data_IF_777927834921
#
_entry.id   IF_777927834921
#
_cell.length_a   1.000
_cell.length_b   1.000
_cell.length_c   1.000
_cell.angle_alpha   90.00
_cell.angle_beta   90.00
_cell.angle_gamma   90.00
#
_symmetry.space_group_name_H-M   'P 1'
#
loop_
_entity.id
_entity.type
_entity.pdbx_description
1 polymer ?
#
# COMPACT_ATOMS: atom_id res chain seq x y z
N UNK A 1 -14.32 22.80 9.01
CA UNK A 1 -13.90 21.45 9.94
C UNK A 1 -13.29 19.85 9.90
N UNK A 2 -14.09 19.29 8.80
CA UNK A 2 -13.67 18.02 8.92
C UNK A 2 -12.19 17.99 8.16
N UNK A 3 -11.60 18.66 6.86
CA UNK A 3 -10.59 18.73 6.66
C UNK A 3 -9.22 19.25 7.74
N UNK A 4 -9.96 19.84 8.40
CA UNK A 4 -8.40 20.47 9.13
C UNK A 4 -8.59 19.65 10.46
N UNK A 5 -9.72 19.26 11.08
CA UNK A 5 -9.50 18.06 12.09
C UNK A 5 -8.73 16.51 11.16
N UNK A 6 -8.86 16.24 10.01
CA UNK A 6 -8.43 15.09 9.88
C UNK A 6 -7.36 15.27 9.55
N UNK A 7 -6.92 16.63 8.95
CA UNK A 7 -5.27 16.75 9.08
C UNK A 7 -4.45 16.83 10.27
N UNK A 8 -4.91 16.76 11.19
CA UNK A 8 -4.12 16.96 12.24
C UNK A 8 -4.17 15.68 12.52
N UNK A 9 -5.30 14.80 12.25
CA UNK A 9 -5.25 13.73 13.03
C UNK A 9 -4.24 12.77 12.18
N UNK A 10 -4.05 13.12 10.98
CA UNK A 10 -3.49 12.33 9.39
C UNK A 10 -1.41 12.82 10.43
N UNK A 11 -1.60 13.97 10.67
CA UNK A 11 0.22 14.19 10.95
C UNK A 11 0.34 13.66 12.43
N UNK A 12 -0.35 13.62 13.53
CA UNK A 12 -0.07 13.09 14.58
C UNK A 12 0.30 12.07 14.38
N UNK A 13 -1.15 10.97 13.14
CA UNK A 13 -0.68 9.11 12.64
C UNK A 13 0.51 9.24 12.46
N UNK A 14 0.75 9.91 11.40
CA UNK A 14 2.17 10.51 10.84
C UNK A 14 3.57 9.71 11.91
N UNK A 15 3.92 10.67 12.66
CA UNK A 15 4.29 10.92 13.67
C UNK A 15 4.49 10.12 14.23
N UNK A 16 2.87 9.44 15.31
CA UNK A 16 3.13 8.08 16.06
C UNK A 16 3.66 6.79 15.01
N UNK A 17 3.32 6.82 13.94
CA UNK A 17 4.08 5.96 12.64
C UNK A 17 5.12 5.72 12.54
N UNK A 18 5.97 7.14 12.88
CA UNK A 18 7.35 7.11 12.14
C UNK A 18 8.24 6.76 13.74
N UNK A 19 7.55 7.29 14.52
CA UNK A 19 8.34 6.85 15.84
C UNK A 19 7.98 5.18 15.93
N UNK A 20 7.13 4.70 15.81
CA UNK A 20 7.01 3.24 16.00
C UNK A 20 8.12 2.55 14.96
N UNK A 21 7.69 2.84 14.22
CA UNK A 21 9.12 2.28 12.95
C UNK A 21 10.52 2.45 13.43
N UNK A 22 10.50 3.66 14.31
CA UNK A 22 12.64 4.02 14.77
C UNK A 22 12.35 2.76 15.80
N UNK A 23 11.41 2.85 16.61
CA UNK A 23 11.50 1.64 17.52
C UNK A 23 11.50 0.21 17.55
N UNK A 24 10.83 0.14 15.94
CA UNK A 24 10.72 -1.80 15.92
C UNK A 24 11.79 -2.05 15.15
N UNK A 25 12.61 -1.21 14.41
CA UNK A 25 13.74 -1.20 14.36
C UNK A 25 14.86 -1.78 14.61
N UNK A 26 15.11 -0.72 15.68
CA UNK A 26 15.80 -0.56 17.22
C UNK A 26 15.63 -1.92 17.63
N UNK A 27 14.43 -2.70 18.38
CA UNK A 27 14.57 -3.66 18.73
C UNK A 27 14.98 -4.79 18.02
N UNK A 28 14.22 -5.21 17.07
CA UNK A 28 14.28 -6.22 15.96
C UNK A 28 15.25 -6.46 15.25
N UNK A 29 16.19 -5.25 14.85
CA UNK A 29 17.49 -5.68 14.24
C UNK A 29 18.58 -4.25 14.67
N UNK A 30 19.15 -4.72 16.13
CA UNK A 30 20.00 -4.13 16.91
C UNK A 30 21.40 -4.09 15.81
N UNK A 31 21.55 -2.93 15.90
CA UNK A 31 23.59 -2.52 15.69
C UNK A 31 23.34 -2.85 13.60
N UNK A 32 22.02 -2.67 13.19
CA UNK A 32 22.35 -2.99 11.30
C UNK A 32 22.15 -1.30 11.26
N UNK A 33 23.04 -0.51 11.05
CA UNK A 33 22.81 0.52 10.61
C UNK A 33 22.29 1.11 8.87
N UNK A 34 23.18 -0.02 8.25
CA UNK A 34 22.27 0.28 6.94
C UNK A 34 20.61 0.19 7.05
N UNK A 35 20.05 -1.20 7.45
CA UNK A 35 18.72 -0.50 7.79
C UNK A 35 18.23 0.38 8.37
N UNK A 36 18.82 0.84 9.04
CA UNK A 36 18.33 1.42 10.32
C UNK A 36 18.12 3.38 9.49
N UNK A 37 19.09 3.00 8.48
CA UNK A 37 19.33 4.37 7.53
C UNK A 37 18.78 4.53 6.71
N UNK A 38 18.44 3.20 6.06
CA UNK A 38 17.57 3.33 4.67
C UNK A 38 15.62 3.67 5.65
N UNK A 39 15.88 3.39 6.62
CA UNK A 39 14.22 3.48 7.02
C UNK A 39 14.18 4.65 7.49
N UNK A 40 15.37 5.78 8.10
CA UNK A 40 15.44 7.31 7.99
C UNK A 40 14.94 7.88 6.74
N UNK A 41 15.34 7.74 5.80
CA UNK A 41 15.55 8.24 4.70
C UNK A 41 14.15 7.97 4.21
N UNK A 42 13.31 7.15 4.46
CA UNK A 42 11.95 6.42 3.94
C UNK A 42 11.15 7.44 5.00
N UNK A 43 11.56 7.68 6.47
CA UNK A 43 10.73 8.22 7.23
C UNK A 43 9.79 9.51 6.19
N UNK A 44 10.28 10.06 5.87
CA UNK A 44 9.54 11.42 5.22
C UNK A 44 8.77 11.14 4.27
N UNK A 45 8.75 10.02 3.59
CA UNK A 45 7.13 9.37 2.88
C UNK A 45 6.00 9.37 3.85
N UNK A 46 6.17 8.38 5.02
CA UNK A 46 5.33 8.59 5.69
C UNK A 46 4.73 9.77 6.08
N UNK A 47 5.23 10.65 6.62
CA UNK A 47 5.10 12.05 6.83
C UNK A 47 3.98 12.99 5.93
N UNK A 48 4.89 12.85 4.58
CA UNK A 48 4.05 13.34 3.42
C UNK A 48 2.82 12.62 3.48
N UNK A 49 2.47 11.61 3.98
CA UNK A 49 1.18 10.45 3.55
C UNK A 49 0.05 11.46 4.01
N UNK A 50 0.28 12.62 5.34
CA UNK A 50 -0.92 13.69 5.41
C UNK A 50 -1.44 14.44 4.34
N UNK A 51 -0.68 14.42 3.14
CA UNK A 51 -1.58 15.39 2.34
C UNK A 51 -2.49 14.34 1.76
N UNK A 52 -2.65 12.78 1.37
CA UNK A 52 -3.56 12.11 1.29
C UNK A 52 -5.11 12.84 1.35
N UNK A 53 -5.23 13.54 2.46
CA UNK A 53 -6.33 14.59 2.56
C UNK A 53 -6.92 15.16 1.18
N UNK A 54 -5.98 15.45 0.64
CA UNK A 54 -6.18 16.04 -1.07
C UNK A 54 -6.85 15.18 -1.53
N UNK A 55 -6.40 13.71 -1.46
CA UNK A 55 -6.61 12.65 -2.33
C UNK A 55 -8.56 12.22 -2.09
N UNK A 56 -8.08 12.56 -0.95
CA UNK A 56 -9.61 11.63 -0.55
C UNK A 56 -10.62 13.42 -0.67
N UNK A 57 -10.24 14.28 -0.70
CA UNK A 57 -11.08 15.20 -1.04
C UNK A 57 -11.26 15.07 -2.73
N UNK A 58 -10.81 14.81 -3.87
CA UNK A 58 -11.00 14.60 -4.76
C UNK A 58 -11.43 13.35 -5.37
N UNK A 59 -11.53 12.27 -4.65
CA UNK A 59 -12.60 11.31 -4.55
C UNK A 59 -13.38 11.27 -4.18
N UNK A 60 -13.86 12.10 -3.10
CA UNK A 60 -15.34 12.62 -2.55
C UNK A 60 -16.10 13.35 -3.09
N UNK A 61 -15.46 13.94 -4.11
CA UNK A 61 -16.28 15.21 -5.42
C UNK A 61 -16.19 13.76 -6.73
N UNK A 62 -15.70 13.02 -6.42
CA UNK A 62 -15.61 12.01 -8.07
C UNK A 62 -14.58 12.44 -9.15
N UNK A 63 -13.64 13.33 -8.82
CA UNK A 63 -12.74 13.97 -9.46
C UNK A 63 -11.36 12.62 -9.21
N UNK A 64 -11.11 11.58 -9.16
CA UNK A 64 -9.74 10.85 -9.09
C UNK A 64 -9.04 10.92 -10.20
N UNK A 65 -9.58 11.98 -11.51
CA UNK A 65 -8.44 12.08 -12.37
C UNK A 65 -7.47 12.77 -11.30
N UNK A 66 -7.09 13.94 -10.97
CA UNK A 66 -5.77 14.56 -10.44
C UNK A 66 -5.15 13.92 -9.64
N UNK A 67 -5.40 12.87 -8.58
CA UNK A 67 -5.24 12.37 -7.70
C UNK A 67 -3.70 10.86 -8.60
N UNK A 68 -5.13 10.58 -9.84
CA UNK A 68 -4.37 9.59 -10.74
C UNK A 68 -3.25 9.74 -11.26
N UNK A 69 -3.36 11.12 -11.82
CA UNK A 69 -2.38 11.90 -12.55
C UNK A 69 -1.10 12.15 -12.14
N UNK A 70 -1.51 12.86 -10.22
CA UNK A 70 -0.13 13.14 -9.18
C UNK A 70 0.32 11.47 -9.50
N UNK A 71 -0.12 10.84 -8.91
CA UNK A 71 0.48 9.59 -8.58
C UNK A 71 1.69 8.96 -9.81
N UNK A 72 0.80 8.82 -10.77
CA UNK A 72 1.68 8.66 -12.22
C UNK A 72 2.81 9.25 -12.40
N UNK A 73 2.62 10.97 -12.53
CA UNK A 73 3.86 11.66 -13.04
C UNK A 73 4.88 10.99 -11.39
N UNK A 74 4.24 11.28 -10.32
CA UNK A 74 5.72 11.24 -9.13
C UNK A 74 6.26 10.06 -9.15
N UNK A 75 5.51 8.20 -9.57
CA UNK A 75 6.00 7.35 -10.41
C UNK A 75 7.09 7.01 -11.48
N UNK A 76 6.65 7.91 -12.31
CA UNK A 76 7.34 7.91 -13.39
C UNK A 76 8.73 8.75 -13.23
N UNK A 77 8.55 9.75 -12.17
CA UNK A 77 9.96 10.33 -11.82
C UNK A 77 10.35 9.73 -10.92
N UNK A 78 10.29 9.03 -10.05
CA UNK A 78 10.57 7.90 -8.98
C UNK A 78 11.52 7.25 -9.83
N UNK A 79 11.00 6.64 -10.99
CA UNK A 79 11.06 5.52 -11.63
C UNK A 79 12.39 6.02 -11.97
N UNK A 80 12.43 6.85 -13.08
CA UNK A 80 13.48 7.35 -13.83
C UNK A 80 14.51 7.82 -12.82
N UNK A 81 14.59 8.17 -11.61
CA UNK A 81 15.17 8.17 -10.48
C UNK A 81 16.39 7.25 -9.96
N UNK A 82 15.10 6.01 -9.44
CA UNK A 82 15.78 4.66 -9.83
C UNK A 82 16.68 4.06 -10.16
N UNK A 83 16.59 4.43 -12.03
CA UNK A 83 17.13 3.98 -13.07
C UNK A 83 18.23 4.26 -13.02
N UNK A 84 18.37 5.96 -13.16
CA UNK A 84 19.70 6.73 -13.36
C UNK A 84 20.77 6.16 -11.81
N UNK A 85 19.99 6.05 -10.71
CA UNK A 85 20.82 5.64 -9.11
C UNK A 85 21.54 4.12 -9.63
N UNK A 86 20.87 3.37 -10.24
CA UNK A 86 21.35 2.24 -10.11
C UNK A 86 22.57 1.80 -11.41
N UNK A 87 22.18 2.78 -12.64
CA UNK A 87 23.09 3.01 -13.72
C UNK A 87 24.10 3.30 -13.23
N UNK A 88 23.95 4.32 -12.55
CA UNK A 88 25.64 5.07 -12.04
C UNK A 88 26.50 3.96 -10.74
N UNK A 89 25.68 2.61 -10.23
CA UNK A 89 26.44 1.96 -9.74
C UNK A 89 26.36 2.88 -8.27
N UNK A 90 24.78 3.85 -7.98
CA UNK A 90 24.63 4.59 -6.90
C UNK A 90 23.82 3.44 -5.50
N UNK A 91 24.18 3.50 -4.29
CA UNK A 91 23.90 2.80 -3.22
C UNK A 91 22.52 2.76 -2.93
N UNK A 92 22.11 1.58 -2.81
CA UNK A 92 20.71 1.73 -2.51
C UNK A 92 20.05 2.06 -1.39
N UNK A 93 20.74 3.21 -0.81
CA UNK A 93 20.37 4.11 0.29
C UNK A 93 19.46 4.91 -0.62
N UNK A 94 20.10 5.64 -2.01
CA UNK A 94 19.30 6.54 -2.65
C UNK A 94 18.24 5.92 -3.52
N UNK A 95 18.65 4.37 -3.55
CA UNK A 95 17.27 4.22 -4.06
C UNK A 95 16.06 4.11 -2.83
N UNK A 96 16.38 4.30 -1.80
CA UNK A 96 15.26 3.72 -0.74
C UNK A 96 14.78 5.09 -1.03
N UNK A 97 15.48 6.18 -0.68
CA UNK A 97 15.53 7.79 -0.92
C UNK A 97 14.43 8.42 -1.60
N UNK A 98 14.45 7.35 -2.84
CA UNK A 98 13.12 7.60 -4.17
C UNK A 98 11.68 7.63 -3.38
N UNK A 99 11.65 6.84 -2.74
CA UNK A 99 10.00 6.66 -1.86
C UNK A 99 9.34 8.10 -1.30
N UNK A 100 10.69 8.77 -0.48
CA UNK A 100 10.49 9.77 0.04
C UNK A 100 10.49 11.13 -1.03
N UNK A 101 11.06 10.58 -1.82
CA UNK A 101 10.81 11.88 -3.19
C UNK A 101 9.41 11.86 -4.27
N UNK A 102 8.92 10.38 -3.89
CA UNK A 102 7.91 10.22 -4.77
C UNK A 102 6.85 10.62 -4.19
N UNK A 103 7.08 10.55 -2.88
CA UNK A 103 5.94 11.41 -1.75
C UNK A 103 5.66 12.46 -1.67
N UNK A 104 7.19 13.25 -1.52
CA UNK A 104 6.61 14.42 -1.64
C UNK A 104 6.52 15.15 -3.19
N UNK A 105 6.69 14.78 -3.83
CA UNK A 105 5.94 15.39 -5.77
C UNK A 105 4.78 14.93 -6.15
N UNK A 106 4.04 13.42 -5.02
CA UNK A 106 2.66 13.34 -5.13
C UNK A 106 2.22 14.37 -4.01
N UNK A 107 2.70 15.04 -3.15
CA UNK A 107 2.35 15.55 -1.73
C UNK A 107 2.13 17.16 -2.70
N UNK A 108 3.18 17.56 -3.48
CA UNK A 108 2.91 18.72 -4.16
C UNK A 108 2.19 19.01 -5.65
N UNK A 109 2.05 18.22 -5.79
CA UNK A 109 0.86 18.58 -7.29
C UNK A 109 0.01 17.84 -6.74
N UNK A 110 -0.87 17.26 -5.62
CA UNK A 110 -2.07 17.47 -5.22
C UNK A 110 -1.99 18.74 -4.32
N UNK A 111 -1.78 18.99 -3.34
CA UNK A 111 -1.73 20.72 -3.12
C UNK A 111 -1.74 22.08 -4.45
N UNK A 112 -0.58 21.50 -5.74
CA UNK A 112 -1.53 22.55 -6.54
C UNK A 112 -2.74 21.97 -7.31
N UNK A 113 -3.08 21.11 -7.19
CA UNK A 113 -4.51 20.52 -8.12
C UNK A 113 -5.27 21.20 -7.22
N UNK A 114 -5.53 20.85 -5.41
CA UNK A 114 -6.26 21.06 -4.51
C UNK A 114 -6.45 22.52 -4.58
N UNK A 115 -5.10 23.82 -4.56
CA UNK A 115 -4.93 24.95 -4.63
C UNK A 115 -5.84 25.58 -6.09
N UNK A 116 -5.53 24.70 -7.61
CA UNK A 116 -6.39 25.13 -8.67
C UNK A 116 -8.10 24.80 -8.76
N UNK A 117 -8.54 24.24 -7.93
CA UNK A 117 -9.63 23.86 -8.08
C UNK A 117 -10.94 24.12 -6.93
N UNK A 118 -9.94 23.98 -5.38
CA UNK A 118 -10.57 24.48 -4.26
C UNK A 118 -10.75 25.88 -4.29
N UNK A 119 -11.97 25.77 -3.86
CA UNK A 119 -12.05 26.97 -2.47
C UNK A 119 -11.19 26.99 -1.56
N UNK A 120 -10.36 27.77 -0.88
CA UNK A 120 -9.28 27.64 0.13
C UNK A 120 -10.63 28.35 1.22
N UNK A 121 -11.03 27.23 1.96
CA UNK A 121 -12.31 27.55 2.73
C UNK A 121 -10.95 27.97 3.77
N UNK A 122 -11.46 28.48 5.03
CA UNK A 122 -10.72 28.33 6.16
C UNK A 122 -11.11 27.15 6.50
N UNK A 123 -9.75 26.26 7.04
CA UNK A 123 -9.67 25.41 7.65
C UNK A 123 -9.61 25.09 9.20
N UNK A 124 -10.54 24.76 9.67
CA UNK A 124 -10.46 24.86 11.29
C UNK A 124 -10.86 23.77 11.76
N UNK A 125 -9.91 23.14 12.79
CA UNK A 125 -9.65 22.30 13.63
C UNK A 125 -11.21 22.29 14.91
N UNK A 126 -11.31 21.10 14.99
CA UNK A 126 -13.00 20.84 15.90
C UNK A 126 -12.26 19.80 16.27
N UNK A 127 -12.33 19.51 18.07
CA UNK A 127 -11.80 18.54 18.71
C UNK A 127 -12.94 17.38 18.50
N UNK A 128 -14.04 17.56 18.61
CA UNK A 128 -15.01 17.06 18.55
C UNK A 128 -15.50 16.46 17.65
N UNK A 129 -15.39 16.67 16.63
CA UNK A 129 -15.24 16.31 14.94
C UNK A 129 -13.89 15.60 14.89
N UNK A 130 -12.73 15.41 15.36
CA UNK A 130 -11.44 14.52 15.58
C UNK A 130 -11.71 13.53 16.01
N UNK A 131 -11.97 13.46 17.50
CA UNK A 131 -12.86 12.43 18.08
C UNK A 131 -13.73 11.74 17.80
N UNK A 132 -14.93 12.24 16.34
CA UNK A 132 -15.70 11.17 16.47
C UNK A 132 -15.22 10.75 15.40
N UNK A 133 -14.02 11.43 14.34
CA UNK A 133 -13.97 10.42 12.77
C UNK A 133 -12.72 9.51 13.08
N UNK A 134 -11.79 9.40 14.43
CA UNK A 134 -11.05 8.72 15.20
C UNK A 134 -11.84 7.43 16.05
N UNK A 135 -12.93 7.48 16.42
CA UNK A 135 -13.89 6.64 16.78
C UNK A 135 -14.39 6.23 15.65
N UNK A 136 -14.77 6.40 14.65
CA UNK A 136 -15.52 5.52 13.26
C UNK A 136 -14.22 4.47 12.88
N UNK A 137 -12.93 5.20 12.73
CA UNK A 137 -11.89 4.83 12.07
C UNK A 137 -10.95 3.99 13.24
N UNK A 138 -10.59 4.17 14.32
CA UNK A 138 -9.91 3.18 15.23
C UNK A 138 -10.24 1.58 14.35
N UNK A 139 -11.05 1.21 14.30
CA UNK A 139 -11.66 -0.34 14.01
C UNK A 139 -10.86 -0.95 12.90
N UNK A 140 -10.92 -0.14 12.17
CA UNK A 140 -10.23 -0.15 10.30
C UNK A 140 -8.60 0.28 11.12
N UNK A 141 -8.23 1.16 11.85
CA UNK A 141 -6.81 0.65 12.04
C UNK A 141 -6.28 -0.49 12.56
N UNK A 142 -6.55 -0.84 13.26
CA UNK A 142 -6.79 -2.04 14.04
C UNK A 142 -6.66 -2.86 13.02
N UNK A 143 -7.85 -3.43 12.17
CA UNK A 143 -7.65 -4.34 11.57
C UNK A 143 -6.87 -4.35 10.25
N UNK A 144 -6.43 -3.39 9.48
CA UNK A 144 -5.42 -2.88 8.80
C UNK A 144 -3.73 -3.25 9.11
N UNK A 145 -3.79 -2.85 10.05
CA UNK A 145 -2.31 -3.18 11.30
C UNK A 145 -2.46 -4.43 11.36
N UNK A 146 -3.22 -5.14 11.43
CA UNK A 146 -3.43 -6.93 12.04
C UNK A 146 -3.22 -7.76 10.38
N UNK A 147 -3.67 -6.76 9.70
CA UNK A 147 -3.52 -7.10 7.67
C UNK A 147 -2.37 -7.40 7.90
N UNK A 148 -1.67 -6.24 7.62
CA UNK A 148 0.04 -5.89 7.27
C UNK A 148 0.77 -6.51 7.98
N UNK A 149 0.49 -7.31 9.24
CA UNK A 149 1.48 -8.37 9.88
C UNK A 149 1.22 -9.08 9.74
N UNK A 150 -0.40 -10.22 9.30
CA UNK A 150 -0.38 -11.24 8.57
C UNK A 150 0.34 -11.12 7.37
N UNK A 151 0.47 -10.07 6.77
CA UNK A 151 0.83 -10.37 5.17
C UNK A 151 2.25 -10.63 4.70
N UNK A 152 3.04 -9.81 5.98
CA UNK A 152 4.17 -9.60 6.24
C UNK A 152 4.92 -9.56 7.49
N UNK A 153 4.26 -10.97 8.25
CA UNK A 153 5.27 -11.61 9.21
C UNK A 153 6.10 -13.04 8.88
N UNK A 154 6.03 -13.62 7.92
CA UNK A 154 6.79 -14.68 7.22
C UNK A 154 8.28 -13.99 6.62
N UNK A 155 7.68 -12.32 6.25
CA UNK A 155 9.12 -12.05 6.01
C UNK A 155 10.05 -11.68 7.17
N UNK A 156 9.53 -11.22 8.23
CA UNK A 156 10.35 -10.65 9.80
C UNK A 156 10.53 -12.39 10.25
N UNK A 157 9.98 -13.43 10.13
CA UNK A 157 10.45 -14.44 10.59
C UNK A 157 11.76 -15.10 9.05
N UNK A 158 11.21 -15.08 8.41
CA UNK A 158 12.69 -15.15 7.41
C UNK A 158 13.84 -14.56 7.80
N UNK A 159 13.75 -13.26 7.88
CA UNK A 159 14.57 -12.11 8.01
C UNK A 159 15.77 -12.72 9.91
N UNK A 160 14.73 -13.54 10.33
CA UNK A 160 15.39 -13.87 11.97
C UNK A 160 15.86 -14.95 11.79
N UNK A 161 15.54 -15.90 11.37
CA UNK A 161 15.63 -17.43 11.16
C UNK A 161 17.11 -17.90 10.13
N UNK A 162 16.65 -17.16 9.20
CA UNK A 162 17.35 -17.41 7.81
C UNK A 162 18.43 -16.64 7.70
N UNK A 163 18.02 -15.24 6.68
CA UNK A 163 18.80 -13.89 7.01
C UNK A 163 17.92 -13.28 5.96
N UNK A 164 18.86 -11.83 5.96
CA UNK A 164 18.30 -11.01 4.31
C UNK A 164 18.64 -11.52 3.30
N UNK A 165 19.65 -12.37 3.10
CA UNK A 165 19.40 -12.49 1.40
C UNK A 165 18.16 -13.36 1.22
N UNK A 166 17.78 -14.25 1.92
CA UNK A 166 16.40 -15.18 1.96
C UNK A 166 15.12 -13.84 2.14
N UNK A 167 15.53 -13.17 2.49
CA UNK A 167 14.08 -12.73 2.69
C UNK A 167 14.17 -11.61 1.16
N UNK A 168 15.37 -11.38 0.75
CA UNK A 168 15.54 -10.79 -0.33
C UNK A 168 14.66 -11.69 -2.27
N UNK A 169 14.93 -13.12 -1.67
CA UNK A 169 14.39 -14.50 -2.45
C UNK A 169 12.83 -14.45 -2.35
N UNK A 170 12.16 -14.47 -1.11
CA UNK A 170 11.18 -14.68 -0.75
C UNK A 170 10.09 -13.63 -0.95
N UNK A 171 11.01 -12.43 -1.19
CA UNK A 171 9.98 -11.17 -1.23
C UNK A 171 9.81 -10.92 -2.73
N UNK A 172 10.44 -11.54 -3.68
CA UNK A 172 10.56 -11.42 -5.20
C UNK A 172 8.91 -12.80 -5.02
N UNK A 173 9.03 -13.70 -4.54
CA UNK A 173 7.74 -14.86 -4.60
C UNK A 173 6.76 -14.37 -4.33
N UNK A 174 6.44 -13.42 -3.30
CA UNK A 174 5.76 -13.07 -2.50
C UNK A 174 4.80 -11.56 -3.31
N UNK A 175 5.91 -10.98 -3.88
CA UNK A 175 5.51 -10.19 -5.10
C UNK A 175 5.00 -10.64 -6.08
N UNK A 176 4.97 -11.39 -6.58
CA UNK A 176 4.61 -12.30 -8.02
C UNK A 176 3.14 -12.73 -7.88
N UNK A 177 3.20 -13.05 -6.13
CA UNK A 177 1.61 -13.67 -5.65
C UNK A 177 0.94 -12.49 -5.17
N UNK A 178 0.93 -11.74 -4.73
CA UNK A 178 0.28 -10.46 -4.65
C UNK A 178 -0.39 -9.84 -5.40
N UNK A 179 0.29 -9.84 -7.01
CA UNK A 179 -0.31 -8.85 -8.00
C UNK A 179 -1.59 -9.86 -8.49
N UNK A 180 -1.61 -11.03 -8.08
CA UNK A 180 -2.87 -11.84 -8.51
C UNK A 180 -4.21 -11.36 -7.75
N UNK A 181 -3.84 -10.80 -6.64
CA UNK A 181 -4.71 -10.63 -5.64
C UNK A 181 -6.05 -9.30 -6.47
N UNK A 182 -5.67 -9.10 -7.57
CA UNK A 182 -6.34 -7.75 -8.04
C UNK A 182 -7.35 -8.35 -8.74
N UNK A 183 -7.70 -9.45 -9.20
CA UNK A 183 -8.75 -10.56 -9.83
C UNK A 183 -9.47 -10.73 -8.63
N UNK A 184 -9.96 -11.30 -7.68
CA UNK A 184 -10.93 -11.14 -6.90
C UNK A 184 -11.16 -10.05 -5.99
N UNK A 185 -10.31 -9.20 -5.94
CA UNK A 185 -11.15 -7.65 -5.47
C UNK A 185 -11.70 -6.95 -6.71
N UNK A 186 -11.35 -6.90 -7.81
CA UNK A 186 -11.94 -6.46 -8.87
C UNK A 186 -13.59 -7.41 -8.99
N UNK A 187 -13.33 -8.27 -9.24
CA UNK A 187 -14.64 -9.06 -9.24
C UNK A 187 -15.76 -9.09 -7.69
N UNK A 188 -14.75 -8.53 -6.36
CA UNK A 188 -15.54 -8.73 -5.30
C UNK A 188 -15.92 -7.58 -5.48
N UNK A 189 -15.44 -6.59 -5.25
CA UNK A 189 -15.85 -4.40 -5.64
C UNK A 189 -16.90 -4.53 -6.88
N UNK A 190 -17.27 -5.49 -8.00
CA UNK A 190 -18.35 -5.37 -8.70
C UNK A 190 -19.39 -6.12 -8.66
N UNK A 191 -18.78 -7.23 -8.14
CA UNK A 191 -20.51 -8.27 -7.77
C UNK A 191 -21.06 -7.68 -6.38
N UNK A 192 -20.28 -7.49 -5.29
CA UNK A 192 -20.64 -7.67 -4.09
C UNK A 192 -21.67 -6.49 -3.30
N UNK A 193 -21.70 -5.13 -4.55
CA UNK A 193 -22.82 -4.14 -4.17
C UNK A 193 -24.31 -4.79 -5.06
N UNK A 194 -24.40 -5.56 -5.92
CA UNK A 194 -25.30 -5.98 -6.78
C UNK A 194 -26.16 -7.35 -5.99
N UNK A 195 -25.09 -7.99 -4.88
CA UNK A 195 -25.67 -9.31 -4.01
C UNK A 195 -26.28 -8.71 -2.91
N UNK A 196 -25.54 -7.58 -2.36
CA UNK A 196 -25.97 -7.35 -0.82
C UNK A 196 -27.73 -6.79 -1.24
N UNK A 197 -27.80 -5.54 -2.12
CA UNK A 197 -29.20 -5.07 -2.13
C UNK A 197 -30.34 -6.19 -2.29
N UNK A 198 -29.72 -8.08 -2.84
CA UNK A 198 -30.85 -8.72 -2.75
C UNK A 198 -31.20 -9.40 -1.69
N UNK A 199 -30.33 -9.38 -0.45
CA UNK A 199 -30.45 -9.40 1.08
C UNK A 199 -31.72 -8.86 1.67
N UNK A 200 -32.15 -7.74 0.85
CA UNK A 200 -33.07 -7.24 1.55
C UNK A 200 -34.67 -7.59 1.38
N UNK A 201 -34.90 -8.51 -0.01
CA UNK A 201 -36.00 -8.73 -0.96
C UNK A 201 -35.85 -9.92 -1.11
N UNK A 202 -34.96 -10.73 -1.24
CA UNK A 202 -34.79 -12.76 -1.21
C UNK A 202 -33.68 -13.51 -0.38
N UNK A 203 -34.15 -14.14 0.59
CA UNK A 203 -32.90 -14.73 1.28
C UNK A 203 -32.30 -15.70 0.50
N UNK A 204 -33.22 -16.88 -0.59
CA UNK A 204 -32.57 -17.88 -1.30
C UNK A 204 -31.89 -17.41 -1.92
N UNK A 205 -32.04 -16.13 -2.97
CA UNK A 205 -31.57 -15.66 -4.04
C UNK A 205 -30.34 -15.13 -3.84
N UNK A 206 -30.26 -14.67 -2.79
CA UNK A 206 -28.80 -14.05 -2.13
C UNK A 206 -28.02 -14.54 -1.97
N UNK A 207 -28.45 -16.44 -1.71
CA UNK A 207 -27.61 -17.21 -1.11
C UNK A 207 -26.47 -17.99 -2.43
N UNK A 208 -27.87 -18.23 -3.25
CA UNK A 208 -27.59 -18.69 -4.59
C UNK A 208 -26.98 -17.38 -5.23
N UNK A 209 -26.63 -16.13 -5.54
CA UNK A 209 -25.93 -15.30 -5.88
C UNK A 209 -24.21 -15.34 -4.66
N UNK A 210 -24.62 -15.71 -3.66
CA UNK A 210 -23.18 -15.55 -3.11
C UNK A 210 -22.15 -17.18 -3.21
N UNK A 211 -23.23 -18.32 -3.81
CA UNK A 211 -22.30 -19.68 -4.07
C UNK A 211 -21.57 -19.16 -5.25
N UNK A 212 -22.33 -18.91 -6.55
CA UNK A 212 -21.99 -18.48 -7.80
C UNK A 212 -20.38 -17.83 -7.77
N UNK A 213 -20.66 -16.80 -6.59
CA UNK A 213 -19.44 -15.88 -6.59
C UNK A 213 -18.05 -16.20 -5.68
N UNK A 214 -18.68 -17.38 -4.90
CA UNK A 214 -17.34 -18.11 -4.47
C UNK A 214 -16.92 -19.20 -5.03
N UNK A 215 -18.06 -20.13 -5.95
CA UNK A 215 -17.50 -20.89 -7.15
C UNK A 215 -16.53 -19.97 -8.07
N UNK A 216 -16.34 -19.00 -8.81
CA UNK A 216 -16.05 -18.10 -9.46
C UNK A 216 -15.01 -18.11 -8.79
N UNK A 217 -14.77 -17.27 -7.65
CA UNK A 217 -13.89 -17.45 -7.09
C UNK A 217 -12.49 -18.36 -7.08
N UNK A 218 -13.15 -19.07 -6.85
CA UNK A 218 -12.28 -20.53 -6.44
C UNK A 218 -11.96 -21.08 -7.49
N UNK A 219 -12.77 -20.98 -8.91
CA UNK A 219 -12.31 -21.66 -10.67
C UNK A 219 -10.67 -20.51 -10.71
N UNK A 220 -11.26 -19.70 -10.51
CA UNK A 220 -10.22 -18.24 -10.93
C UNK A 220 -9.19 -17.89 -9.98
N UNK A 221 -8.82 -18.94 -8.42
CA UNK A 221 -8.09 -19.03 -7.87
C UNK A 221 -7.31 -20.25 -8.17
N UNK A 222 -7.53 -21.05 -8.53
CA UNK A 222 -7.01 -22.55 -9.30
C UNK A 222 -6.76 -22.34 -10.27
N UNK A 223 -7.44 -22.02 -10.79
CA UNK A 223 -6.69 -21.82 -12.30
C UNK A 223 -5.18 -21.08 -12.57
N UNK A 224 -5.40 -19.63 -11.86
CA UNK A 224 -4.04 -19.02 -10.89
C UNK A 224 -3.32 -19.79 -10.95
N UNK A 225 -3.37 -20.43 -10.02
CA UNK A 225 -2.69 -21.56 -9.40
C UNK A 225 -2.19 -22.87 -9.76
N UNK A 226 -2.68 -23.10 -10.85
CA UNK A 226 -2.20 -23.81 -11.97
C UNK A 226 -1.05 -23.65 -12.75
N UNK A 227 -1.85 -21.75 -13.22
CA UNK A 227 -0.64 -21.43 -14.38
C UNK A 227 0.80 -20.86 -13.62
N UNK A 228 0.65 -20.46 -12.24
CA UNK A 228 1.88 -20.70 -11.03
C UNK A 228 2.46 -21.09 -11.14
N UNK A 229 2.31 -22.77 -10.53
CA UNK A 229 2.90 -23.53 -10.80
C UNK A 229 3.89 -24.54 -11.87
N UNK A 230 3.23 -24.39 -12.96
CA UNK A 230 4.13 -24.89 -14.00
C UNK A 230 5.48 -23.69 -14.81
N UNK A 231 3.96 -22.51 -14.42
CA UNK A 231 5.13 -21.22 -15.28
C UNK A 231 6.17 -20.41 -14.56
N UNK A 232 6.15 -21.15 -12.87
CA UNK A 232 7.03 -20.12 -12.14
C UNK A 232 8.66 -19.85 -12.63
N UNK A 233 9.09 -21.23 -12.93
CA UNK A 233 10.24 -20.90 -13.35
C UNK A 233 10.89 -20.47 -14.40
N UNK A 234 9.62 -20.19 -15.36
CA UNK A 234 9.37 -19.21 -16.78
C UNK A 234 9.28 -17.87 -16.48
N UNK A 235 8.31 -17.39 -15.58
CA UNK A 235 7.76 -16.00 -14.75
C UNK A 235 9.32 -15.47 -14.21
N UNK A 236 9.76 -16.34 -13.23
CA UNK A 236 11.01 -15.56 -12.27
C UNK A 236 12.47 -15.61 -13.38
N UNK A 237 12.67 -16.57 -14.31
CA UNK A 237 13.87 -16.25 -15.10
C UNK A 237 13.74 -14.99 -15.89
N UNK A 238 11.94 -14.80 -16.12
CA UNK A 238 12.07 -13.96 -17.35
C UNK A 238 12.01 -12.80 -16.79
N UNK A 239 11.44 -11.99 -15.62
CA UNK A 239 11.54 -10.92 -14.81
C UNK A 239 12.81 -10.26 -13.82
N UNK A 240 13.49 -11.66 -13.49
CA UNK A 240 14.67 -11.94 -12.57
C UNK A 240 15.90 -12.59 -12.89
N UNK A 241 17.00 -12.46 -12.77
CA UNK A 241 18.27 -13.22 -12.93
C UNK A 241 18.01 -14.54 -11.96
N UNK A 242 18.90 -15.09 -12.70
CA UNK A 242 19.14 -16.59 -11.66
C UNK A 242 19.26 -16.61 -10.60
N UNK A 243 20.23 -15.72 -9.71
CA UNK A 243 20.04 -15.62 -8.65
C UNK A 243 18.86 -15.27 -7.77
N UNK A 244 17.45 -15.15 -8.65
CA UNK A 244 16.35 -15.18 -7.67
C UNK A 244 15.95 -16.75 -8.09
N UNK A 245 16.62 -17.58 -9.00
CA UNK A 245 15.88 -19.08 -9.05
C UNK A 245 15.19 -19.64 -7.89
N UNK A 246 15.85 -19.57 -6.92
CA UNK A 246 15.08 -20.16 -5.11
C UNK A 246 13.79 -19.81 -5.19
N UNK A 247 13.12 -18.41 -5.73
CA UNK A 247 12.08 -17.95 -5.76
C UNK A 247 11.04 -18.45 -6.28
N UNK A 248 11.39 -19.36 -7.56
CA UNK A 248 10.42 -20.56 -7.98
C UNK A 248 10.18 -21.42 -7.70
N UNK A 249 10.71 -22.24 -6.65
CA UNK A 249 10.52 -23.37 -5.87
C UNK A 249 9.45 -22.89 -4.84
#
# INVERSE_FOLDING_TARGET
VIMGSSIVLQILGSIFASAFVIITIYILRPNEWGVFLAALVMIPSVLFRSSDIFKYWFESKINSKYTVFSQNIAFFISSAIKIAIISFGGSYLYVCATVSVEAIVVSLLLLFFYKKHGYVNKWEYNFSEAKRLLSLSWPLIISGVAFMLYMRIDQIMIGNMIGDSAVGVYSVAVKMVEVWYFFPVAIVSSLFPKIIKLREVYSAKYNQRLQFLYDLLVVISVSIALIVTFFSDFIINFFYTTQYAEASN
#
